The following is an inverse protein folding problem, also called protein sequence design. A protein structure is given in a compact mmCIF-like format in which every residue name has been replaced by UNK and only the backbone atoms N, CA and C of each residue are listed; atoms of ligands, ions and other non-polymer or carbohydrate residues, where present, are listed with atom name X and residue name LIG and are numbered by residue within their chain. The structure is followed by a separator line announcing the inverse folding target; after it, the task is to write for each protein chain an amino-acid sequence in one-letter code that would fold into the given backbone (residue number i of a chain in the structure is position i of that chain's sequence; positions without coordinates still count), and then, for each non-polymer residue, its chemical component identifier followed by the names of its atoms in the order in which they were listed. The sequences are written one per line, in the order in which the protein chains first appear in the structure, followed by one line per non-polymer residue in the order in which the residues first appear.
data_IF_174589206098
#
_entry.id   IF_174589206098
#
_cell.length_a   1.000
_cell.length_b   1.000
_cell.length_c   1.000
_cell.angle_alpha   90.00
_cell.angle_beta   90.00
_cell.angle_gamma   90.00
#
_symmetry.space_group_name_H-M   'P 1'
#
loop_
_entity.id
_entity.type
_entity.pdbx_description
1 polymer ?
#
# COMPACT_ATOMS: atom_id res chain seq x y z
N UNK A 1 7.07 12.43 20.93
CA UNK A 1 5.98 11.70 20.14
C UNK A 1 5.93 11.83 18.93
N UNK A 2 6.27 13.41 18.36
CA UNK A 2 6.14 13.86 16.68
C UNK A 2 7.15 13.46 15.91
N UNK A 3 8.58 12.80 16.82
CA UNK A 3 9.66 12.20 16.29
C UNK A 3 9.25 10.47 15.41
N UNK A 4 8.46 10.11 16.39
CA UNK A 4 8.43 8.69 15.89
C UNK A 4 7.62 8.45 14.69
N UNK A 5 6.86 9.66 14.81
CA UNK A 5 5.74 9.56 13.38
C UNK A 5 6.63 10.40 11.92
N UNK A 6 7.87 10.69 12.08
CA UNK A 6 8.48 10.92 11.12
C UNK A 6 9.11 9.36 10.27
N UNK A 7 9.59 8.30 11.72
CA UNK A 7 9.66 6.96 10.98
C UNK A 7 8.72 6.72 9.27
N UNK A 8 7.34 6.97 9.71
CA UNK A 8 6.58 6.37 8.91
C UNK A 8 7.26 6.88 7.05
N UNK A 9 7.54 8.14 7.05
CA UNK A 9 7.98 8.65 6.33
C UNK A 9 9.27 7.85 5.33
N UNK A 10 9.88 7.68 6.28
CA UNK A 10 11.53 6.73 6.26
C UNK A 10 11.21 5.30 5.75
N UNK A 11 9.50 4.36 6.05
CA UNK A 11 9.65 3.65 5.40
C UNK A 11 9.43 3.56 3.87
N UNK A 12 8.88 5.16 3.40
CA UNK A 12 8.33 5.22 2.08
C UNK A 12 9.67 5.42 1.23
N UNK A 13 10.89 6.10 1.78
CA UNK A 13 11.93 6.24 1.45
C UNK A 13 13.03 5.29 1.22
N UNK A 14 12.55 4.48 2.09
CA UNK A 14 13.73 2.53 2.05
C UNK A 14 13.16 1.58 1.10
N UNK A 15 11.50 1.93 0.83
CA UNK A 15 11.30 0.87 0.00
C UNK A 15 11.64 0.72 -1.45
N UNK A 16 12.65 0.64 -1.81
CA UNK A 16 13.38 0.16 -2.29
C UNK A 16 14.62 -1.06 -1.60
N UNK A 17 14.67 -0.93 -0.68
CA UNK A 17 15.73 -1.95 -0.36
C UNK A 17 14.87 -4.03 -0.09
N UNK A 18 13.20 -3.82 -0.22
CA UNK A 18 12.42 -4.39 -0.27
C UNK A 18 11.64 -4.68 -1.30
N UNK A 19 12.12 -3.93 -2.25
CA UNK A 19 11.18 -4.17 -4.21
C UNK A 19 11.69 -5.23 -4.66
N UNK A 20 13.17 -5.45 -4.75
CA UNK A 20 13.73 -6.79 -5.19
C UNK A 20 12.97 -8.09 -4.69
N UNK A 21 12.64 -8.14 -3.71
CA UNK A 21 12.20 -9.50 -2.61
C UNK A 21 10.49 -9.21 -3.14
N UNK A 22 9.82 -7.91 -3.49
CA UNK A 22 8.30 -8.26 -3.79
C UNK A 22 8.44 -8.85 -5.05
N UNK A 23 9.60 -8.23 -6.04
CA UNK A 23 9.06 -8.58 -7.57
C UNK A 23 9.70 -9.94 -7.68
N UNK A 24 10.46 -10.66 -6.87
CA UNK A 24 10.83 -12.02 -7.19
C UNK A 24 10.02 -13.09 -6.72
N UNK A 25 9.44 -12.90 -5.09
CA UNK A 25 9.35 -13.86 -4.34
C UNK A 25 8.23 -14.07 -4.72
N UNK A 26 7.56 -15.38 -5.03
CA UNK A 26 6.15 -15.82 -4.87
C UNK A 26 5.74 -15.98 -3.60
N UNK A 27 4.48 -15.89 -3.51
CA UNK A 27 4.02 -16.18 -1.97
C UNK A 27 3.76 -17.39 -2.05
N UNK A 28 3.97 -18.53 -1.54
CA UNK A 28 3.23 -19.82 -1.24
C UNK A 28 1.62 -19.99 -1.19
N UNK A 29 1.38 -20.74 -1.84
CA UNK A 29 -0.35 -20.86 -1.66
C UNK A 29 -1.06 -19.86 -2.90
N UNK A 30 -0.99 -18.55 -2.82
CA UNK A 30 -1.74 -17.48 -3.30
C UNK A 30 -0.96 -17.14 -4.78
N UNK A 31 0.23 -17.46 -5.16
CA UNK A 31 0.64 -16.77 -6.51
C UNK A 31 -0.12 -18.09 -7.18
N UNK A 32 -0.23 -19.15 -6.86
CA UNK A 32 -0.17 -20.23 -7.70
C UNK A 32 -1.81 -19.98 -8.24
N UNK A 33 -2.99 -19.81 -7.10
CA UNK A 33 -4.30 -18.99 -7.30
C UNK A 33 -4.29 -18.09 -7.72
N UNK A 34 -4.09 -16.55 -7.58
CA UNK A 34 -4.17 -15.60 -8.02
C UNK A 34 -3.18 -15.13 -8.81
N UNK A 35 -2.26 -15.38 -8.97
CA UNK A 35 -1.51 -14.67 -9.76
C UNK A 35 -0.47 -14.29 -8.54
N UNK A 36 1.52 -13.66 -9.13
CA UNK A 36 2.16 -13.12 -8.09
C UNK A 36 1.71 -11.70 -8.11
N UNK A 37 1.72 -11.04 -8.98
CA UNK A 37 0.94 -9.11 -8.40
C UNK A 37 0.19 -9.32 -7.67
N UNK A 38 -1.06 -10.14 -7.98
CA UNK A 38 -1.99 -10.13 -7.35
C UNK A 38 -2.14 -10.87 -5.89
N UNK A 39 -1.40 -11.67 -5.73
CA UNK A 39 -0.89 -12.39 -4.33
C UNK A 39 -0.61 -10.88 -3.17
N UNK A 40 0.67 -10.35 -4.07
CA UNK A 40 1.21 -9.27 -3.15
C UNK A 40 0.77 -8.04 -3.25
N UNK A 41 -0.19 -7.66 -4.21
CA UNK A 41 -1.62 -6.56 -3.89
C UNK A 41 -2.95 -6.63 -2.49
N UNK A 42 -3.35 -8.25 -2.92
CA UNK A 42 -3.65 -8.66 -1.74
C UNK A 42 -3.26 -8.71 -0.20
N UNK A 43 -2.49 -9.37 -0.27
CA UNK A 43 -1.85 -9.26 1.40
C UNK A 43 -1.58 -8.34 1.63
N UNK A 44 -1.12 -6.81 1.11
CA UNK A 44 -0.82 -5.66 1.28
C UNK A 44 -2.00 -4.82 1.70
N UNK A 45 -3.21 -5.17 0.70
CA UNK A 45 -4.43 -4.35 0.99
C UNK A 45 -5.09 -5.37 2.34
N UNK A 46 -4.81 -6.82 2.72
CA UNK A 46 -5.68 -6.64 4.06
C UNK A 46 -4.74 -6.11 5.27
N UNK A 47 -3.45 -6.35 5.23
CA UNK A 47 -2.32 -5.41 6.25
C UNK A 47 -3.03 -4.52 6.46
N UNK A 48 -3.05 -3.68 5.53
CA UNK A 48 -3.22 -1.85 5.50
C UNK A 48 -4.81 -2.14 5.99
N UNK A 49 -6.06 -2.45 5.62
CA UNK A 49 -7.11 -2.94 6.52
C UNK A 49 -6.96 -3.07 8.32
N UNK A 50 -6.03 -4.38 7.94
CA UNK A 50 -5.78 -4.60 9.78
C UNK A 50 -4.64 -3.61 10.08
N UNK A 51 -3.83 -2.86 10.39
CA UNK A 51 -3.41 -1.76 10.76
C UNK A 51 -4.41 -0.58 10.81
N UNK A 52 -5.06 -0.17 9.98
CA UNK A 52 -6.50 1.07 9.91
C UNK A 52 -7.22 0.77 11.45
N UNK A 53 -7.60 -0.88 11.38
CA UNK A 53 -8.80 -1.09 12.30
C UNK A 53 -8.09 -1.40 13.43
N UNK A 54 -6.74 -1.59 14.36
CA UNK A 54 -5.65 -1.39 14.85
C UNK A 54 -5.76 0.09 15.42
N UNK A 55 -5.45 0.90 14.75
CA UNK A 55 -5.47 2.22 14.62
C UNK A 55 -7.00 2.86 15.41
N UNK A 56 -7.98 2.23 15.04
CA UNK A 56 -9.95 2.92 15.20
C UNK A 56 -9.89 2.66 16.42
N UNK A 57 -9.00 1.49 17.14
CA UNK A 57 -9.30 0.35 18.39
C UNK A 57 -8.92 0.77 19.44
N UNK A 58 -8.05 1.75 19.13
CA UNK A 58 -6.52 2.22 19.70
C UNK A 58 -7.14 3.75 20.42
N UNK A 59 -7.23 4.20 21.70
CA UNK A 59 -7.00 5.13 21.96
C UNK A 59 -6.15 6.36 22.22
N UNK A 60 -5.40 7.09 21.97
CA UNK A 60 -4.07 7.67 21.47
C UNK A 60 -4.39 8.36 23.36
N UNK A 61 -5.15 8.90 23.67
CA UNK A 61 -5.39 9.69 24.82
C UNK A 61 -4.61 8.59 26.39
N UNK A 62 -4.88 7.42 26.44
CA UNK A 62 -4.61 6.27 26.93
C UNK A 62 -2.99 5.98 26.65
N UNK A 63 -3.13 5.50 25.08
CA UNK A 63 -1.82 4.79 24.74
C UNK A 63 -1.00 5.37 23.59
N UNK A 64 0.01 5.70 23.30
CA UNK A 64 0.29 6.52 21.69
C UNK A 64 1.12 4.88 20.75
N UNK A 65 1.85 4.02 21.60
CA UNK A 65 2.35 3.22 21.88
C UNK A 65 1.89 2.20 19.80
N UNK A 66 0.80 1.50 20.35
CA UNK A 66 -0.14 0.58 19.41
C UNK A 66 0.00 1.15 18.67
N UNK A 67 -0.55 2.67 18.79
CA UNK A 67 -1.34 3.37 17.33
C UNK A 67 0.28 3.72 16.06
N UNK A 68 1.25 4.28 16.70
CA UNK A 68 2.59 3.94 16.21
C UNK A 68 3.03 2.73 15.34
N UNK A 69 2.90 1.62 16.21
CA UNK A 69 2.94 -0.07 15.48
C UNK A 69 2.31 0.22 14.37
N UNK A 70 0.56 0.26 14.28
CA UNK A 70 -0.08 -0.03 13.60
C UNK A 70 -0.16 1.49 12.50
N UNK A 71 0.58 2.20 12.79
CA UNK A 71 0.82 3.35 11.35
C UNK A 71 1.66 2.57 10.96
N UNK A 72 2.77 2.43 11.51
CA UNK A 72 4.24 1.77 10.52
C UNK A 72 3.77 0.63 9.61
N UNK A 73 3.24 -0.25 10.50
CA UNK A 73 2.37 -1.53 9.57
C UNK A 73 1.54 -1.06 8.46
N UNK A 74 1.07 -0.11 8.35
CA UNK A 74 -0.03 0.60 7.64
C UNK A 74 1.00 1.03 6.51
N UNK A 75 1.87 1.96 7.24
CA UNK A 75 3.07 2.50 6.11
C UNK A 75 4.03 1.26 5.09
N UNK A 76 4.13 0.23 5.70
CA UNK A 76 4.48 -1.00 5.29
C UNK A 76 4.14 -1.37 4.30
N UNK A 77 2.88 -2.40 4.52
CA UNK A 77 1.99 -2.37 4.20
C UNK A 77 1.55 -1.58 2.91
N UNK A 78 1.60 -0.42 2.79
CA UNK A 78 1.33 0.58 1.40
C UNK A 78 2.68 0.70 0.71
N UNK A 79 3.33 0.64 1.29
CA UNK A 79 4.94 1.32 0.87
C UNK A 79 4.66 -0.21 -0.05
N UNK A 80 4.52 -1.43 0.04
CA UNK A 80 4.22 -2.60 -0.32
C UNK A 80 3.53 -2.91 -1.65
N UNK A 81 2.45 -2.44 -1.36
CA UNK A 81 1.07 -2.21 -2.27
C UNK A 81 1.95 -1.21 -3.54
N UNK A 82 2.22 -0.17 -3.11
CA UNK A 82 2.73 0.47 -4.49
C UNK A 82 4.04 0.09 -5.23
N UNK A 83 5.00 -0.94 -4.69
CA UNK A 83 5.86 -1.24 -5.38
C UNK A 83 5.04 -2.16 -6.63
N UNK A 84 4.02 -3.33 -5.91
CA UNK A 84 3.30 -4.39 -6.39
C UNK A 84 2.58 -4.02 -7.31
N UNK A 85 1.62 -2.66 -6.84
CA UNK A 85 1.24 -1.79 -8.36
C UNK A 85 1.73 -1.29 -9.42
N UNK A 86 2.98 -0.61 -8.97
CA UNK A 86 3.81 -0.16 -10.22
C UNK A 86 3.97 -0.92 -11.10
N UNK A 87 4.58 -2.72 -11.10
CA UNK A 87 4.97 -3.52 -11.35
C UNK A 87 3.72 -4.13 -12.52
N UNK A 88 2.83 -3.97 -11.78
CA UNK A 88 1.38 -4.86 -12.31
C UNK A 88 1.19 -3.76 -13.21
N UNK A 89 1.30 -2.69 -13.36
CA UNK A 89 0.48 -1.60 -13.82
C UNK A 89 1.31 -1.60 -15.56
N UNK A 90 2.83 -1.36 -15.45
CA UNK A 90 3.87 -1.98 -16.12
C UNK A 90 3.81 -3.08 -16.95
N UNK A 91 3.33 -4.41 -16.69
CA UNK A 91 3.23 -5.73 -16.81
C UNK A 91 2.15 -5.52 -17.84
N UNK A 92 1.08 -4.78 -17.73
CA UNK A 92 -0.39 -5.07 -17.87
C UNK A 92 -0.65 -4.14 -18.94
N UNK A 93 -0.07 -3.23 -19.53
CA UNK A 93 -0.12 -2.42 -20.98
C UNK A 93 1.26 -2.23 -22.35
N UNK A 94 1.11 -2.27 -23.01
CA UNK A 94 1.85 -1.98 -24.10
C UNK A 94 2.80 -0.76 -23.92
N UNK A 95 3.62 -0.37 -23.96
CA UNK A 95 4.38 0.59 -24.18
C UNK A 95 3.73 2.06 -24.62
N UNK A 96 3.36 2.04 -25.64
CA UNK A 96 2.25 3.15 -26.03
C UNK A 96 1.09 3.64 -25.07
N UNK A 97 0.56 2.28 -24.76
CA UNK A 97 -0.61 2.92 -23.76
C UNK A 97 0.11 3.35 -21.95
N UNK A 98 1.67 2.83 -21.55
CA UNK A 98 2.43 3.06 -20.17
C UNK A 98 1.92 5.00 -20.23
N UNK A 99 1.88 5.30 -20.75
CA UNK A 99 1.66 7.34 -20.62
C UNK A 99 0.25 7.26 -20.07
N UNK A 100 -1.04 6.91 -20.73
CA UNK A 100 -2.47 6.81 -20.29
C UNK A 100 -2.46 6.43 -19.35
N UNK A 101 -2.21 5.12 -18.78
CA UNK A 101 -2.03 4.23 -17.41
C UNK A 101 -1.91 5.01 -16.13
N UNK A 102 -0.24 5.89 -16.85
CA UNK A 102 0.14 6.90 -15.63
C UNK A 102 -0.68 8.41 -15.04
N UNK A 103 -1.36 8.66 -16.22
CA UNK A 103 -2.36 9.55 -16.15
C UNK A 103 -3.20 9.11 -15.51
N UNK A 104 -4.03 8.19 -15.65
CA UNK A 104 -5.30 7.51 -14.76
C UNK A 104 -5.06 7.05 -13.42
N UNK A 105 -3.70 6.14 -13.24
CA UNK A 105 -3.30 6.28 -11.79
C UNK A 105 -3.12 7.30 -11.10
N UNK A 106 -2.22 8.51 -11.77
CA UNK A 106 -2.27 9.41 -10.80
C UNK A 106 -3.48 10.38 -10.57
N UNK A 107 -4.25 10.57 -11.48
CA UNK A 107 -5.82 11.06 -11.11
C UNK A 107 -6.39 10.00 -10.12
N UNK A 108 -6.23 8.62 -10.27
CA UNK A 108 -6.82 8.08 -9.18
C UNK A 108 -6.32 7.92 -7.99
N UNK A 109 -4.69 8.49 -7.74
CA UNK A 109 -3.62 9.09 -6.40
C UNK A 109 -4.79 10.22 -5.94
N UNK A 110 -4.80 11.49 -6.93
CA UNK A 110 -5.33 12.82 -6.51
C UNK A 110 -6.68 12.40 -5.77
N UNK A 111 -7.50 11.79 -6.18
CA UNK A 111 -9.05 11.44 -5.55
C UNK A 111 -8.88 11.37 -4.62
N UNK A 112 -8.23 9.43 -4.71
CA UNK A 112 -8.36 9.06 -2.99
C UNK A 112 -6.96 9.78 -1.88
N UNK A 113 -6.01 10.98 -2.29
CA UNK A 113 -5.73 11.72 -1.48
C UNK A 113 -6.55 12.78 -0.93
N UNK A 114 -7.50 13.14 -1.61
CA UNK A 114 -8.34 14.47 -1.06
C UNK A 114 -9.52 13.13 -0.37
N UNK A 115 -10.10 12.26 -0.38
CA UNK A 115 -10.82 11.27 0.45
C UNK A 115 -10.28 10.90 1.64
N UNK A 116 -9.27 10.51 1.77
CA UNK A 116 -8.25 9.98 2.75
C UNK A 116 -8.25 11.20 3.76
N UNK A 117 -7.74 12.44 3.22
CA UNK A 117 -7.23 13.55 4.34
C UNK A 117 -8.40 14.73 4.02
N UNK A 118 -9.52 14.97 3.82
CA UNK A 118 -10.60 15.91 4.23
C UNK A 118 -11.74 14.90 4.22
N UNK A 119 -12.18 14.07 3.51
CA UNK A 119 -12.86 13.10 3.98
C UNK A 119 -12.54 12.37 5.41
N UNK A 120 -11.61 11.75 5.96
CA UNK A 120 -11.46 11.33 7.19
C UNK A 120 -12.06 12.54 8.06
N UNK A 121 -11.81 13.95 7.52
CA UNK A 121 -11.62 14.80 8.69
C UNK A 121 -13.32 15.57 8.75
N UNK A 122 -13.82 14.99 7.58
CA UNK A 122 -15.33 15.36 7.13
C UNK A 122 -16.11 14.41 8.14
N UNK A 123 -15.96 12.88 8.39
CA UNK A 123 -16.39 12.20 9.06
C UNK A 123 -16.14 12.01 10.23
N UNK A 124 -14.94 12.17 10.62
CA UNK A 124 -14.81 12.77 12.13
C UNK A 124 -15.95 13.66 12.79
N UNK A 125 -15.64 14.45 11.74
CA UNK A 125 -16.61 16.08 12.42
C UNK A 125 -18.16 15.46 12.25
N UNK A 126 -18.21 15.08 11.33
CA UNK A 126 -19.79 14.42 11.25
C UNK A 126 -20.15 13.45 12.18
N UNK A 127 -19.40 12.95 12.91
CA UNK A 127 -19.85 11.44 14.20
C UNK A 127 -19.36 11.96 15.43
N UNK A 128 -18.80 13.38 15.80
CA UNK A 128 -18.46 14.26 16.86
C UNK A 128 -20.06 14.97 17.23
N UNK A 129 -20.66 14.07 17.72
CA UNK A 129 -22.17 14.62 18.85
C UNK A 129 -21.67 15.27 20.54
N UNK A 130 -20.48 15.31 20.53
CA UNK A 130 -20.07 15.67 21.62
C UNK A 130 -19.38 17.40 21.76
N UNK A 131 -20.14 18.59 21.41
CA UNK A 131 -19.30 19.80 21.81
C UNK A 131 -18.35 20.13 22.90
N UNK A 132 -17.29 19.90 22.90
CA UNK A 132 -16.65 20.16 24.01
C UNK A 132 -15.73 19.23 24.97
N UNK A 133 -16.33 17.74 24.42
CA UNK A 133 -15.88 16.90 25.34
C UNK A 133 -14.44 16.18 24.52
N UNK A 134 -13.40 15.44 24.82
CA UNK A 134 -12.34 15.07 23.86
C UNK A 134 -13.49 13.35 23.90
N UNK A 135 -13.25 12.88 22.27
CA UNK A 135 -14.01 11.28 22.33
C UNK A 135 -12.85 10.67 20.92
N UNK A 136 -12.50 9.43 21.46
CA UNK A 136 -11.72 8.61 20.21
C UNK A 136 -12.54 8.13 19.09
N UNK A 137 -14.26 7.77 19.71
CA UNK A 137 -15.26 7.45 18.85
C UNK A 137 -15.47 7.88 17.24
N UNK A 138 -15.55 9.19 17.15
CA UNK A 138 -15.19 9.99 15.78
C UNK A 138 -14.46 9.21 14.80
N UNK A 139 -13.33 9.78 15.55
CA UNK A 139 -12.05 9.01 14.62
C UNK A 139 -12.21 7.43 14.74
N UNK A 140 -12.47 6.85 15.60
CA UNK A 140 -12.88 5.29 14.90
C UNK A 140 -13.61 4.89 13.97
N UNK A 141 -14.69 5.67 13.93
CA UNK A 141 -15.75 5.62 12.70
C UNK A 141 -15.06 6.02 11.70
N UNK A 142 -14.09 7.26 11.56
CA UNK A 142 -13.61 7.82 10.42
C UNK A 142 -12.25 6.78 9.89
N UNK A 143 -12.01 5.94 10.87
CA UNK A 143 -10.50 5.03 10.01
C UNK A 143 -11.09 3.48 9.97
N UNK A 144 -12.47 3.09 10.52
CA UNK A 144 -12.67 1.72 9.90
C UNK A 144 -13.51 1.99 8.72
N UNK A 145 -14.21 3.21 8.13
CA UNK A 145 -15.30 3.86 7.04
C UNK A 145 -13.62 3.78 5.97
N UNK A 146 -12.80 4.32 5.99
CA UNK A 146 -11.42 4.30 5.28
C UNK A 146 -11.01 3.05 5.45
N UNK A 147 -11.12 1.75 6.08
CA UNK A 147 -10.56 0.34 6.18
C UNK A 147 -11.40 0.10 4.85
N UNK A 148 -13.10 0.43 5.32
CA UNK A 148 -13.99 -0.13 4.26
C UNK A 148 -13.79 0.43 2.64
N UNK A 149 -13.28 1.39 2.55
CA UNK A 149 -12.53 1.73 0.93
C UNK A 149 -11.62 1.13 -0.09
N UNK A 150 -11.11 0.49 1.10
CA UNK A 150 -9.56 -0.80 0.80
C UNK A 150 -10.38 -2.09 0.04
N UNK A 151 -11.77 -2.44 0.47
CA UNK A 151 -12.44 -3.41 -0.15
C UNK A 151 -12.42 -2.88 -1.53
N UNK A 152 -12.85 -1.93 -1.83
CA UNK A 152 -12.70 -1.24 -3.53
C UNK A 152 -11.66 -1.99 -4.08
N UNK A 153 -10.50 -1.30 -3.53
CA UNK A 153 -9.05 -2.19 -4.12
C UNK A 153 -8.55 -3.67 -4.55
N UNK A 154 -9.34 -4.52 -3.01
CA UNK A 154 -9.60 -6.03 -2.99
C UNK A 154 -10.52 -6.29 -4.19
N UNK A 155 -11.62 -5.91 -4.49
CA UNK A 155 -12.67 -6.25 -5.53
C UNK A 155 -11.72 -5.73 -6.96
N UNK A 156 -11.10 -4.80 -6.83
CA UNK A 156 -9.87 -4.66 -8.22
C UNK A 156 -9.46 -5.56 -8.46
N UNK A 157 -8.57 -6.03 -7.70
CA UNK A 157 -7.33 -6.94 -7.53
C UNK A 157 -8.05 -8.36 -7.97
N UNK A 158 -9.03 -8.62 -7.48
CA UNK A 158 -9.83 -10.15 -7.58
C UNK A 158 -10.63 -10.00 -8.91
N UNK A 159 -10.87 -8.72 -9.19
CA UNK A 159 -11.43 -9.02 -10.72
C UNK A 159 -10.71 -8.67 -12.32
N UNK A 160 -9.65 -7.98 -12.08
CA UNK A 160 -8.17 -7.58 -13.04
C UNK A 160 -7.31 -9.13 -13.32
N UNK A 161 -7.24 -9.60 -14.74
CA UNK A 161 -6.92 -10.62 -14.55
C UNK A 161 -5.23 -9.74 -14.22
N UNK A 162 -4.07 -11.42 -13.98
CA UNK A 162 -3.03 -11.11 -13.88
C UNK A 162 -2.27 -10.98 -15.29
N UNK A 163 -1.23 -9.89 -14.78
CA UNK A 163 -0.52 -9.83 -16.29
C UNK A 163 0.52 -10.86 -16.45
N UNK A 164 0.50 -11.18 -17.83
CA UNK A 164 1.17 -11.97 -18.59
C UNK A 164 2.72 -11.71 -18.38
N UNK A 165 3.45 -11.76 -17.28
CA UNK A 165 4.73 -11.20 -17.55
C UNK A 165 5.50 -12.11 -18.08
N UNK A 166 6.69 -11.07 -19.07
CA UNK A 166 7.38 -11.79 -19.74
C UNK A 166 8.54 -12.61 -19.23
N UNK A 167 7.83 -14.04 -19.45
CA UNK A 167 8.56 -15.32 -19.28
C UNK A 167 9.65 -15.48 -19.54
N UNK A 168 10.20 -14.33 -20.08
CA UNK A 168 11.98 -14.34 -20.45
C UNK A 168 12.58 -13.74 -19.58
N UNK A 169 11.95 -12.89 -18.41
CA UNK A 169 12.55 -12.18 -17.59
C UNK A 169 13.03 -12.74 -16.88
N UNK A 170 12.74 -14.29 -15.96
CA UNK A 170 12.73 -14.79 -15.40
C UNK A 170 14.33 -15.79 -15.02
N UNK A 171 14.86 -15.40 -16.61
CA UNK A 171 16.15 -16.11 -17.20
C UNK A 171 17.24 -15.46 -17.51
N UNK A 172 17.16 -14.35 -16.71
CA UNK A 172 18.46 -13.70 -16.37
C UNK A 172 19.32 -13.79 -14.92
N UNK A 173 19.96 -14.32 -15.03
CA UNK A 173 20.46 -14.12 -13.35
C UNK A 173 21.53 -13.51 -13.26
N UNK A 174 20.45 -12.25 -11.83
CA UNK A 174 21.47 -11.14 -11.58
C UNK A 174 22.85 -11.05 -11.31
N UNK A 175 23.16 -12.39 -10.85
CA UNK A 175 24.77 -12.69 -10.17
C UNK A 175 25.88 -12.92 -10.50
N UNK A 176 26.34 -12.45 -11.53
CA UNK A 176 27.33 -12.44 -12.66
C UNK A 176 27.66 -11.41 -13.58
N UNK A 177 27.23 -10.72 -14.16
CA UNK A 177 27.24 -9.53 -14.96
C UNK A 177 27.09 -8.12 -15.36
N UNK A 178 26.56 -7.62 -13.90
CA UNK A 178 26.33 -6.09 -13.83
C UNK A 178 27.94 -6.17 -12.77
N UNK A 179 28.49 -6.68 -12.06
CA UNK A 179 30.00 -6.73 -11.45
C UNK A 179 30.98 -6.47 -12.50
N UNK A 180 30.65 -7.26 -13.14
CA UNK A 180 31.81 -7.52 -14.29
C UNK A 180 31.81 -6.57 -15.38
N UNK A 181 31.12 -6.26 -15.84
CA UNK A 181 30.84 -4.93 -16.90
C UNK A 181 31.04 -3.46 -15.55
N UNK A 182 31.16 -3.16 -14.63
CA UNK A 182 31.44 -2.22 -13.82
C UNK A 182 33.04 -1.87 -13.19
N UNK A 183 33.55 -3.57 -13.66
CA UNK A 183 35.00 -3.49 -13.19
C UNK A 183 35.63 -3.75 -14.18
N UNK A 184 35.26 -3.51 -15.40
CA UNK A 184 35.75 -3.91 -16.86
C UNK A 184 36.16 -2.26 -17.83
N UNK A 185 36.73 -0.98 -16.64
CA UNK A 185 37.12 0.02 -17.20
C UNK A 185 38.51 0.54 -17.07
#
# INVERSE_FOLDING_TARGET
TIGFFSWIGLVYAFKWIWSPLVDQMPIPLMTRIIGRRRAWLLISQITIIIGLIGIAMTDPAENVSPIIGFALLTAFASATQDIALDAFRIESGEIEEQGAMAATYQMGYRIAMITSSAGALLLASWFDYTEHTYGSTPWMYAYIIMAAFMLVGITTTLISPEPIGDKNSSKTPIAGSTIQRFLGW
#
